data_IF_357447425398
#
_entry.id   IF_357447425398
#
_cell.length_a   1.000
_cell.length_b   1.000
_cell.length_c   1.000
_cell.angle_alpha   90.00
_cell.angle_beta   90.00
_cell.angle_gamma   90.00
#
_symmetry.space_group_name_H-M   'P 1'
#
loop_
_entity.id
_entity.type
_entity.pdbx_description
1 polymer ?
#
# COMPACT_ATOMS: atom_id res chain seq x y z
N UNK A 1 -11.79 -14.81 10.72
CA UNK A 1 -12.46 -15.34 9.52
C UNK A 1 -12.70 -14.19 8.72
N UNK A 2 -11.87 -13.94 7.19
CA UNK A 2 -12.13 -13.25 6.20
C UNK A 2 -13.29 -14.05 5.36
N UNK A 3 -14.09 -13.89 5.69
CA UNK A 3 -15.31 -13.96 4.03
C UNK A 3 -15.60 -13.13 2.92
N UNK A 4 -14.60 -13.32 1.98
CA UNK A 4 -15.24 -12.70 0.83
C UNK A 4 -16.36 -13.19 -0.13
N UNK A 5 -17.01 -12.01 -0.55
CA UNK A 5 -18.54 -12.19 -1.36
C UNK A 5 -18.48 -11.39 -2.46
N UNK A 6 -18.76 -11.61 -4.04
CA UNK A 6 -18.96 -10.94 -4.81
C UNK A 6 -20.54 -10.48 -5.29
N UNK A 7 -21.39 -9.81 -5.80
CA UNK A 7 -22.48 -9.61 -6.39
C UNK A 7 -22.30 -8.43 -7.61
N UNK A 8 -22.93 -8.87 -8.50
CA UNK A 8 -23.35 -8.16 -9.88
C UNK A 8 -24.30 -7.28 -10.26
N UNK A 9 -24.48 -6.10 -10.96
CA UNK A 9 -25.46 -5.51 -11.63
C UNK A 9 -24.68 -4.59 -12.58
N UNK A 10 -25.10 -3.99 -13.59
CA UNK A 10 -25.10 -3.58 -14.60
C UNK A 10 -26.08 -2.02 -14.38
N UNK A 11 -25.68 -0.74 -14.47
CA UNK A 11 -24.86 0.59 -14.36
C UNK A 11 -25.45 2.07 -14.11
N UNK A 12 -25.06 2.19 -13.15
CA UNK A 12 -24.98 4.08 -13.28
C UNK A 12 -23.45 4.05 -12.26
N UNK A 13 -22.92 5.43 -13.46
CA UNK A 13 -21.71 5.73 -12.94
C UNK A 13 -21.65 6.99 -11.89
N UNK A 14 -21.48 6.55 -10.98
CA UNK A 14 -20.55 7.72 -9.90
C UNK A 14 -19.42 7.49 -8.40
N UNK A 15 -18.21 8.25 -9.08
CA UNK A 15 -17.04 8.04 -8.33
C UNK A 15 -16.29 6.88 -8.41
N UNK A 16 -15.10 6.80 -9.06
CA UNK A 16 -13.83 5.95 -8.22
C UNK A 16 -13.95 5.33 -7.32
N UNK A 17 -13.96 4.43 -6.55
CA UNK A 17 -13.26 3.55 -5.29
C UNK A 17 -12.32 3.99 -5.18
N UNK A 18 -12.77 5.13 -3.58
CA UNK A 18 -10.99 5.38 -3.65
C UNK A 18 -9.93 4.73 -3.35
N UNK A 19 -8.47 5.43 -4.33
CA UNK A 19 -7.59 4.91 -4.33
C UNK A 19 -6.45 6.48 -2.77
N UNK A 20 -6.20 5.64 -2.71
CA UNK A 20 -5.30 6.13 -1.58
C UNK A 20 -3.64 5.91 -1.53
N UNK A 21 -2.79 6.79 -0.99
CA UNK A 21 -1.54 7.16 -1.01
C UNK A 21 -1.05 7.38 -0.21
N UNK A 22 0.44 7.16 -0.54
CA UNK A 22 1.43 7.31 1.08
C UNK A 22 2.89 7.30 0.17
N UNK A 23 3.64 8.28 1.14
CA UNK A 23 5.02 8.15 0.77
C UNK A 23 5.66 7.93 1.84
N UNK A 24 6.69 6.52 1.55
CA UNK A 24 7.53 5.53 2.74
C UNK A 24 9.18 6.01 2.29
N UNK A 25 9.69 6.15 3.14
CA UNK A 25 11.29 5.91 2.76
C UNK A 25 11.53 4.74 3.86
N UNK A 26 11.68 3.80 2.84
CA UNK A 26 12.79 2.60 3.31
C UNK A 26 13.85 2.51 4.26
N UNK A 27 14.40 3.50 4.00
CA UNK A 27 15.75 4.14 4.93
C UNK A 27 14.99 4.42 6.28
N UNK A 28 14.03 5.10 6.55
CA UNK A 28 13.53 5.50 7.95
C UNK A 28 13.32 6.83 7.41
N UNK A 29 12.85 8.06 8.48
CA UNK A 29 13.18 9.41 8.59
C UNK A 29 14.09 9.97 7.59
N UNK A 30 13.23 11.03 6.76
CA UNK A 30 14.45 11.89 5.92
C UNK A 30 14.00 12.99 6.57
N UNK A 31 15.42 13.43 6.88
CA UNK A 31 15.95 14.73 7.99
C UNK A 31 17.32 15.39 7.24
N UNK A 32 17.55 16.35 7.13
CA UNK A 32 18.40 17.19 7.39
C UNK A 32 18.95 18.15 8.53
N UNK A 33 19.93 18.11 8.80
CA UNK A 33 20.45 19.12 10.07
C UNK A 33 21.48 19.95 9.51
N UNK A 34 21.78 20.93 9.54
CA UNK A 34 22.71 22.43 9.14
C UNK A 34 23.46 22.79 10.46
N UNK A 35 24.60 23.10 10.55
CA UNK A 35 25.41 23.83 11.42
C UNK A 35 25.57 25.49 10.80
N UNK A 36 26.24 26.40 12.10
CA UNK A 36 26.66 27.53 11.43
C UNK A 36 25.53 29.02 11.67
N UNK A 37 25.52 29.63 10.54
CA UNK A 37 24.29 30.30 10.72
C UNK A 37 23.94 30.11 9.43
N UNK A 38 22.48 30.98 9.21
CA UNK A 38 22.23 31.13 7.52
C UNK A 38 23.17 31.90 6.52
N UNK A 39 24.06 32.58 6.94
CA UNK A 39 24.70 33.14 5.90
C UNK A 39 26.46 32.32 5.85
N UNK A 40 26.78 31.59 6.43
CA UNK A 40 27.57 30.72 7.00
C UNK A 40 27.35 29.20 7.25
N UNK A 41 26.56 28.42 6.31
CA UNK A 41 26.50 26.91 6.56
C UNK A 41 28.02 26.12 6.56
N UNK A 42 28.41 25.53 7.79
CA UNK A 42 30.02 24.82 7.81
C UNK A 42 29.37 23.46 7.68
N UNK A 43 28.51 22.69 7.39
CA UNK A 43 28.05 21.32 7.77
C UNK A 43 26.41 21.08 7.54
N UNK A 44 26.43 19.88 6.66
CA UNK A 44 24.86 19.54 6.72
C UNK A 44 25.04 17.84 6.56
N UNK A 45 24.23 16.95 7.45
CA UNK A 45 24.24 15.78 8.00
C UNK A 45 22.18 15.26 8.22
N UNK A 46 22.25 14.43 7.66
CA UNK A 46 22.75 13.33 6.76
C UNK A 46 23.08 13.87 5.22
N UNK A 47 24.22 13.56 4.62
CA UNK A 47 24.79 14.20 3.71
C UNK A 47 24.13 13.13 2.50
N UNK A 48 22.99 13.47 1.84
CA UNK A 48 22.01 13.20 0.83
C UNK A 48 23.28 12.48 -0.43
N UNK A 49 24.39 13.30 -1.19
CA UNK A 49 24.91 12.85 -1.90
C UNK A 49 25.80 11.52 -1.28
N UNK A 50 25.22 10.96 -0.02
CA UNK A 50 26.06 9.77 0.58
C UNK A 50 25.05 8.56 0.66
N UNK A 51 24.09 9.14 1.16
CA UNK A 51 23.21 8.22 1.81
C UNK A 51 22.20 7.64 1.23
N UNK A 52 21.72 8.69 0.11
CA UNK A 52 20.84 8.73 -1.17
C UNK A 52 19.61 8.56 -0.91
N UNK A 53 18.44 8.91 0.36
CA UNK A 53 17.76 8.33 0.44
C UNK A 53 16.23 7.95 -0.91
N UNK A 54 15.50 7.03 -0.81
CA UNK A 54 14.62 6.89 -1.99
C UNK A 54 13.06 6.86 -1.30
N UNK A 55 12.41 7.82 -1.47
CA UNK A 55 10.46 8.04 -1.52
C UNK A 55 10.15 7.08 -2.69
N UNK A 56 9.34 6.46 -1.51
CA UNK A 56 8.74 5.47 -2.67
C UNK A 56 7.11 5.73 -2.67
N UNK A 57 6.36 5.74 -3.46
CA UNK A 57 4.89 6.44 -3.66
C UNK A 57 4.04 5.13 -3.88
N UNK A 58 3.87 4.59 -3.03
CA UNK A 58 2.98 3.42 -2.08
C UNK A 58 1.02 3.93 -2.59
N UNK A 59 0.71 3.39 -3.79
CA UNK A 59 -0.70 3.85 -4.28
C UNK A 59 -1.21 2.72 -3.74
N UNK A 60 -2.51 2.52 -2.55
CA UNK A 60 -3.80 1.21 -2.21
C UNK A 60 -4.84 1.74 -3.33
N UNK A 61 -5.73 0.55 -4.03
CA UNK A 61 -6.98 0.47 -4.03
C UNK A 61 -8.19 0.14 -3.34
N UNK A 62 -8.78 1.00 -2.96
CA UNK A 62 -10.30 0.23 -2.15
C UNK A 62 -10.67 -0.81 -3.06
N UNK A 63 -10.33 -0.68 -4.27
CA UNK A 63 -10.78 -1.57 -5.07
C UNK A 63 -10.83 -2.82 -5.43
N UNK A 64 -11.53 -4.56 -5.54
CA UNK A 64 -11.54 -5.63 -4.94
C UNK A 64 -10.13 -5.90 -5.83
N UNK A 65 -9.45 -5.89 -6.69
CA UNK A 65 -8.49 -5.92 -7.79
C UNK A 65 -7.34 -5.91 -8.04
N UNK A 66 -7.03 -4.31 -6.98
CA UNK A 66 -5.49 -4.05 -7.04
C UNK A 66 -4.89 -3.99 -6.28
N UNK A 67 -5.51 -3.93 -4.53
CA UNK A 67 -4.29 -3.55 -3.15
C UNK A 67 -3.27 -2.43 -3.46
N UNK A 68 -2.53 -2.29 -3.90
CA UNK A 68 -1.11 -2.02 -4.51
C UNK A 68 -1.07 -1.64 -5.86
N UNK A 69 -1.39 0.00 -6.26
CA UNK A 69 -2.03 0.32 -7.78
C UNK A 69 -1.00 0.85 -7.99
N UNK A 70 -0.15 0.30 -9.38
CA UNK A 70 0.69 1.02 -10.44
C UNK A 70 0.18 2.18 -11.47
N UNK A 71 0.70 3.29 -10.63
CA UNK A 71 0.32 4.44 -11.60
C UNK A 71 0.98 4.54 -12.98
N UNK A 72 -0.09 4.92 -13.63
CA UNK A 72 0.38 5.32 -15.11
C UNK A 72 1.88 6.26 -15.34
N UNK A 73 2.00 7.34 -15.04
CA UNK A 73 2.82 8.47 -13.88
C UNK A 73 3.04 9.01 -12.87
N UNK A 74 4.18 9.55 -12.63
CA UNK A 74 4.49 10.14 -10.92
C UNK A 74 4.90 11.43 -11.40
N UNK A 75 4.41 12.45 -11.38
CA UNK A 75 4.86 13.67 -11.66
C UNK A 75 5.21 14.34 -10.07
N UNK A 76 6.55 15.05 -9.51
CA UNK A 76 7.08 14.89 -8.69
C UNK A 76 7.28 16.25 -8.34
N UNK A 77 7.02 17.17 -6.93
CA UNK A 77 7.05 18.42 -6.61
C UNK A 77 7.64 18.69 -5.19
N UNK A 78 8.63 19.67 -5.30
CA UNK A 78 9.65 19.97 -4.41
C UNK A 78 9.03 21.64 -3.94
N UNK A 79 8.42 21.80 -2.32
CA UNK A 79 7.96 23.03 -2.08
C UNK A 79 6.85 23.12 -2.71
N UNK A 80 6.00 22.86 -3.21
CA UNK A 80 5.07 23.30 -4.33
C UNK A 80 5.56 23.46 -5.73
N UNK A 81 7.03 23.30 -6.18
CA UNK A 81 7.47 23.57 -7.17
C UNK A 81 8.12 22.52 -8.29
N UNK A 82 7.39 22.25 -9.20
CA UNK A 82 7.43 21.02 -9.90
C UNK A 82 8.87 20.76 -10.24
N UNK A 83 9.08 19.45 -10.37
CA UNK A 83 10.74 19.02 -10.44
C UNK A 83 10.48 18.64 -12.26
N UNK A 84 11.54 19.73 -12.80
CA UNK A 84 11.60 19.01 -14.28
C UNK A 84 13.04 18.03 -14.37
N UNK A 85 12.99 17.19 -15.50
CA UNK A 85 14.11 15.91 -15.33
C UNK A 85 14.57 16.07 -16.82
N UNK A 86 15.71 15.98 -17.08
CA UNK A 86 16.94 15.65 -17.95
C UNK A 86 17.02 14.33 -18.21
N UNK A 87 16.44 13.18 -18.56
CA UNK A 87 16.23 11.85 -18.23
C UNK A 87 15.38 11.40 -17.41
N UNK A 88 16.73 10.78 -16.64
CA UNK A 88 15.89 10.47 -15.16
C UNK A 88 16.16 11.61 -13.84
N UNK A 89 17.58 12.58 -14.10
CA UNK A 89 18.05 13.44 -13.28
C UNK A 89 17.49 15.14 -13.28
N UNK A 90 17.14 15.44 -12.17
CA UNK A 90 16.54 16.67 -12.03
C UNK A 90 16.91 18.00 -12.82
N UNK A 91 16.50 18.55 -13.51
CA UNK A 91 17.05 19.71 -14.61
C UNK A 91 16.37 21.17 -13.84
N UNK A 92 16.77 22.57 -14.15
CA UNK A 92 16.31 23.55 -13.85
C UNK A 92 16.48 24.09 -12.39
N UNK A 93 15.74 24.27 -11.95
CA UNK A 93 15.63 24.94 -10.37
C UNK A 93 16.54 23.80 -9.16
N UNK A 94 16.19 22.86 -9.79
CA UNK A 94 16.52 21.58 -8.83
C UNK A 94 17.64 20.53 -9.54
N UNK A 95 18.60 21.19 -10.42
CA UNK A 95 19.33 20.11 -11.36
C UNK A 95 20.17 19.44 -10.17
N UNK A 96 20.32 18.09 -10.60
CA UNK A 96 21.26 17.27 -10.10
C UNK A 96 20.93 17.54 -8.63
N UNK A 97 19.91 17.69 -8.20
CA UNK A 97 19.53 17.04 -6.56
C UNK A 97 18.24 15.77 -6.56
N UNK A 98 17.70 15.30 -7.46
CA UNK A 98 16.92 14.53 -7.42
C UNK A 98 17.09 13.78 -8.64
N UNK A 99 16.83 12.17 -8.58
CA UNK A 99 16.83 11.42 -9.39
C UNK A 99 15.27 10.44 -9.41
N UNK A 100 14.31 10.24 -10.34
CA UNK A 100 13.18 9.46 -10.62
C UNK A 100 13.70 7.92 -10.08
N UNK A 101 12.59 7.11 -9.82
CA UNK A 101 12.98 5.64 -9.86
C UNK A 101 11.86 5.25 -10.23
N UNK A 102 11.68 4.20 -11.47
CA UNK A 102 10.87 3.92 -12.13
C UNK A 102 10.49 2.28 -11.43
N UNK A 103 9.27 1.54 -11.38
CA UNK A 103 8.98 0.24 -11.11
C UNK A 103 9.95 -0.47 -12.14
N UNK A 104 10.86 -1.58 -11.36
CA UNK A 104 11.74 -2.78 -11.62
C UNK A 104 12.20 -3.65 -11.01
N UNK A 105 12.40 -4.42 -11.51
CA UNK A 105 12.70 -5.89 -10.75
C UNK A 105 11.41 -6.63 -9.59
N UNK A 106 12.60 -6.42 -7.78
CA UNK A 106 11.34 -6.54 -6.79
C UNK A 106 10.84 -5.70 -6.92
N UNK A 107 11.04 -4.17 -7.28
CA UNK A 107 10.60 -2.99 -6.72
C UNK A 107 9.29 -2.41 -7.51
N UNK A 108 8.13 -2.71 -6.94
CA UNK A 108 7.07 -2.13 -8.46
C UNK A 108 6.60 -0.57 -7.90
N UNK A 109 7.61 0.02 -6.95
CA UNK A 109 7.09 1.38 -6.27
C UNK A 109 7.62 2.45 -7.49
N UNK A 110 7.17 3.67 -7.87
CA UNK A 110 7.41 4.74 -8.70
C UNK A 110 8.55 5.27 -7.36
N UNK A 111 9.52 6.23 -7.45
CA UNK A 111 10.07 7.06 -6.03
C UNK A 111 10.89 8.01 -6.89
N UNK A 112 11.31 8.81 -5.82
CA UNK A 112 11.98 10.11 -6.03
C UNK A 112 13.23 9.74 -5.06
N UNK A 113 14.32 9.37 -5.53
CA UNK A 113 15.43 9.42 -4.64
C UNK A 113 16.31 10.79 -4.71
N UNK A 114 16.71 11.30 -3.46
CA UNK A 114 17.13 12.70 -3.42
C UNK A 114 18.74 11.86 -3.23
N UNK A 115 19.71 12.92 -4.21
CA UNK A 115 20.96 12.83 -4.35
C UNK A 115 21.82 13.71 -4.19
N UNK A 116 21.24 14.79 -3.75
CA UNK A 116 22.00 15.83 -3.13
C UNK A 116 21.48 16.28 -1.94
N UNK A 117 22.18 17.53 -1.19
CA UNK A 117 21.67 18.05 0.10
C UNK A 117 20.72 19.43 -0.17
N UNK A 118 19.35 19.05 0.09
CA UNK A 118 17.71 19.89 -0.07
C UNK A 118 18.24 21.26 0.89
N UNK A 119 19.00 21.39 1.70
CA UNK A 119 18.75 22.37 3.09
C UNK A 119 18.81 23.69 2.12
N UNK A 120 19.73 24.06 1.40
CA UNK A 120 19.89 25.20 0.66
C UNK A 120 18.62 25.68 -0.06
N UNK A 121 18.38 24.96 -0.80
CA UNK A 121 17.05 24.77 -1.66
C UNK A 121 15.68 24.84 -1.15
N UNK A 122 15.31 23.98 0.04
CA UNK A 122 14.48 24.37 1.31
C UNK A 122 14.51 25.66 1.89
N UNK A 123 15.68 26.57 1.76
CA UNK A 123 16.04 27.58 2.48
C UNK A 123 16.02 27.41 3.63
N UNK A 124 16.67 26.51 3.98
CA UNK A 124 16.91 25.87 5.57
C UNK A 124 15.78 25.54 6.63
N UNK A 125 14.61 25.25 6.25
CA UNK A 125 13.54 25.07 6.98
C UNK A 125 12.82 24.12 6.06
N UNK A 126 12.03 23.40 6.92
CA UNK A 126 11.28 22.02 6.77
C UNK A 126 10.16 21.87 5.15
N UNK A 127 10.79 20.78 4.47
CA UNK A 127 10.15 20.73 3.07
C UNK A 127 9.49 20.13 3.16
N UNK A 128 8.49 20.05 2.00
CA UNK A 128 7.71 19.03 1.62
C UNK A 128 7.96 18.51 0.32
N UNK A 129 8.03 17.29 -0.08
CA UNK A 129 8.03 16.12 -1.23
C UNK A 129 6.49 16.06 -1.61
N UNK A 130 5.69 16.44 -2.65
CA UNK A 130 4.83 16.13 -3.24
C UNK A 130 4.95 15.57 -4.41
N UNK A 131 3.91 14.18 -4.48
CA UNK A 131 4.14 13.48 -5.33
C UNK A 131 2.58 13.09 -6.05
N UNK A 132 2.15 13.43 -7.23
CA UNK A 132 1.00 13.53 -7.88
C UNK A 132 1.15 11.97 -8.84
N UNK A 133 0.06 10.94 -8.24
CA UNK A 133 0.47 10.19 -9.59
C UNK A 133 -1.39 10.05 -10.57
N UNK A 134 -1.30 9.68 -11.87
CA UNK A 134 -2.13 9.68 -12.48
C UNK A 134 -2.32 7.95 -12.54
N UNK A 135 -3.68 7.51 -12.45
CA UNK A 135 -4.67 6.38 -12.24
C UNK A 135 -5.34 6.26 -13.39
N UNK A 136 -5.35 5.55 -14.37
CA UNK A 136 -6.45 5.03 -15.77
C UNK A 136 -7.04 3.79 -15.36
N UNK A 137 -8.34 3.98 -15.49
CA UNK A 137 -8.97 2.72 -15.78
C UNK A 137 -10.16 2.59 -16.64
N UNK A 138 -9.83 1.97 -17.68
CA UNK A 138 -10.94 1.87 -19.12
C UNK A 138 -10.30 3.31 -19.75
N UNK A 139 -11.50 3.84 -19.91
CA UNK A 139 -11.32 5.29 -20.65
C UNK A 139 -11.63 6.68 -19.68
N UNK A 140 -11.67 6.57 -17.86
CA UNK A 140 -11.50 7.14 -17.09
C UNK A 140 -9.82 7.51 -16.86
N UNK A 141 -9.40 8.69 -15.76
CA UNK A 141 -8.40 8.57 -15.38
C UNK A 141 -8.36 9.76 -14.33
N UNK A 142 -7.79 9.43 -13.08
CA UNK A 142 -7.92 10.37 -11.56
C UNK A 142 -6.39 10.76 -11.83
N UNK A 143 -6.23 12.13 -10.85
CA UNK A 143 -4.98 11.83 -9.90
C UNK A 143 -4.94 11.57 -8.52
N UNK A 144 -3.92 11.15 -8.22
CA UNK A 144 -3.65 10.88 -6.62
C UNK A 144 -2.27 11.16 -6.11
N UNK A 145 -2.49 11.92 -4.77
CA UNK A 145 -1.45 12.37 -4.55
C UNK A 145 -1.30 11.75 -2.66
N UNK A 146 0.48 12.41 -2.93
CA UNK A 146 0.81 12.48 -0.93
C UNK A 146 1.79 13.46 -0.82
N UNK A 147 1.96 13.66 0.19
CA UNK A 147 3.00 14.70 0.73
C UNK A 147 3.69 13.78 1.74
N UNK A 148 4.70 14.31 1.99
CA UNK A 148 6.00 13.75 2.75
C UNK A 148 7.18 14.96 3.12
N UNK A 149 7.04 15.07 4.50
CA UNK A 149 7.50 16.25 5.06
C UNK A 149 9.08 15.75 5.27
N UNK A 150 10.04 16.59 5.13
CA UNK A 150 11.43 16.61 5.41
C UNK A 150 11.83 17.72 6.57
N UNK A 151 11.97 17.07 8.05
CA UNK A 151 12.34 17.90 9.04
C UNK A 151 13.65 18.31 7.99
N UNK A 152 13.87 20.18 8.01
CA UNK A 152 14.89 20.35 8.00
C UNK A 152 15.53 21.58 9.23
N UNK A 153 15.81 21.23 9.63
CA UNK A 153 16.74 22.70 11.49
C UNK A 153 17.76 22.53 11.37
N UNK A 154 18.38 24.05 12.03
CA UNK A 154 19.51 23.98 12.81
C UNK A 154 19.81 23.23 13.75
N UNK A 155 21.13 22.22 13.56
CA UNK A 155 21.48 21.09 14.57
C UNK A 155 22.18 22.24 15.90
N UNK A 156 21.90 21.81 17.24
CA UNK A 156 22.30 21.76 18.61
C UNK A 156 23.75 21.33 18.49
N UNK A 157 24.04 20.37 18.01
CA UNK A 157 25.30 19.54 17.84
C UNK A 157 25.58 18.20 18.41
N UNK A 158 24.61 18.05 19.50
CA UNK A 158 24.40 16.92 20.30
C UNK A 158 22.88 16.33 20.26
N UNK A 159 22.37 16.35 19.38
CA UNK A 159 20.82 15.48 19.18
C UNK A 159 21.13 14.29 19.02
N UNK A 160 20.74 13.14 19.55
CA UNK A 160 20.30 12.11 18.70
C UNK A 160 18.86 11.94 17.61
N UNK A 161 19.09 11.49 17.10
CA UNK A 161 18.09 11.18 16.31
C UNK A 161 17.72 9.37 15.94
N UNK A 162 16.29 9.17 16.82
CA UNK A 162 15.55 7.85 16.14
C UNK A 162 15.22 7.47 14.97
N UNK A 163 15.12 6.57 14.40
CA UNK A 163 14.20 6.53 13.08
C UNK A 163 14.17 4.32 13.05
N UNK A 164 13.19 4.48 12.23
CA UNK A 164 12.98 3.29 12.01
C UNK A 164 13.00 3.13 10.56
N UNK A 165 13.67 2.22 10.48
CA UNK A 165 14.22 1.61 8.50
C UNK A 165 12.80 0.25 8.56
N UNK A 166 12.67 0.10 7.24
CA UNK A 166 12.91 -1.32 6.56
C UNK A 166 13.93 -2.42 6.72
N UNK A 167 13.67 -3.23 7.25
CA UNK A 167 14.69 -4.64 7.76
C UNK A 167 14.38 -5.41 6.89
N UNK A 168 13.42 -5.60 5.60
CA UNK A 168 13.62 -5.98 4.66
C UNK A 168 13.46 -5.34 3.14
N UNK A 169 13.01 -5.88 2.52
CA UNK A 169 12.45 -5.27 0.85
C UNK A 169 11.25 -5.15 0.56
N UNK A 170 10.66 -5.63 1.61
CA UNK A 170 9.01 -5.45 1.55
C UNK A 170 8.40 -4.13 2.17
N UNK A 171 9.69 -2.68 2.73
CA UNK A 171 9.42 -1.57 3.20
C UNK A 171 8.58 -1.89 4.29
N UNK A 172 7.32 -1.21 4.88
CA UNK A 172 6.83 -1.75 5.62
C UNK A 172 5.04 -1.60 5.12
N UNK A 173 5.25 -2.71 3.92
CA UNK A 173 3.84 -2.54 3.39
C UNK A 173 3.71 -4.54 3.41
N UNK A 174 3.32 -5.32 3.85
CA UNK A 174 2.79 -6.50 3.57
C UNK A 174 1.93 -6.94 2.45
N UNK A 175 2.51 -7.39 1.31
CA UNK A 175 1.92 -7.63 0.33
C UNK A 175 1.15 -8.43 -0.28
N UNK A 176 1.54 -9.96 0.91
CA UNK A 176 0.75 -10.93 0.14
C UNK A 176 0.45 -12.20 1.57
N UNK A 177 -0.67 -12.50 1.50
CA UNK A 177 -1.39 -13.33 3.22
C UNK A 177 -0.41 -14.13 3.39
N UNK A 178 -0.27 -13.97 4.81
CA UNK A 178 0.65 -14.67 5.97
C UNK A 178 2.11 -14.26 5.25
N UNK A 179 2.10 -13.01 4.61
CA UNK A 179 3.26 -12.17 4.57
C UNK A 179 4.02 -11.24 6.10
N UNK A 180 5.07 -10.83 6.24
CA UNK A 180 5.30 -9.97 6.65
C UNK A 180 6.03 -8.96 6.03
N UNK A 181 6.36 -8.02 6.90
CA UNK A 181 7.56 -6.79 6.82
C UNK A 181 8.09 -7.02 8.24
N UNK A 182 9.70 -6.44 8.14
CA UNK A 182 10.36 -6.17 9.28
C UNK A 182 10.97 -4.78 9.50
N UNK A 183 10.84 -4.06 10.41
CA UNK A 183 11.30 -2.95 10.85
C UNK A 183 12.39 -2.72 11.61
N UNK A 184 13.33 -2.04 11.44
CA UNK A 184 14.79 -2.04 11.70
C UNK A 184 14.90 -0.45 12.93
N UNK A 185 15.03 -0.37 14.00
CA UNK A 185 15.96 0.73 14.37
C UNK A 185 16.78 0.97 14.32
N UNK A 186 17.13 2.27 14.16
CA UNK A 186 18.49 2.98 14.09
C UNK A 186 18.22 4.40 14.61
N UNK A 187 19.75 4.52 15.51
CA UNK A 187 19.96 5.68 16.21
C UNK A 187 21.39 6.18 15.52
N UNK A 188 20.92 7.88 15.39
CA UNK A 188 22.17 8.31 14.96
C UNK A 188 22.30 9.68 15.77
N UNK A 189 23.72 9.70 15.60
CA UNK A 189 24.46 11.06 16.34
C UNK A 189 25.23 12.20 15.70
N UNK A 190 24.55 13.21 15.06
CA UNK A 190 25.21 14.00 14.23
C UNK A 190 25.64 13.11 12.56
N UNK A 191 24.38 12.71 12.48
CA UNK A 191 24.54 11.55 11.18
C UNK A 191 25.43 10.39 11.29
N UNK A 192 25.91 10.41 12.15
CA UNK A 192 26.68 8.89 12.70
C UNK A 192 25.88 7.78 13.05
N UNK A 193 25.84 6.53 12.54
CA UNK A 193 24.81 6.02 13.18
C UNK A 193 25.76 4.54 14.46
N UNK A 194 24.92 5.13 15.44
CA UNK A 194 25.13 4.33 16.95
C UNK A 194 24.87 2.65 16.47
N UNK A 195 25.98 2.13 16.70
CA UNK A 195 26.11 0.55 16.72
C UNK A 195 26.26 -0.32 18.03
N UNK A 196 26.79 0.28 18.94
CA UNK A 196 27.06 -0.32 20.30
C UNK A 196 26.54 0.44 21.80
N UNK A 197 25.96 -0.67 22.80
CA UNK A 197 25.36 -0.49 23.65
C UNK A 197 23.78 0.67 23.95
N UNK A 198 22.75 -0.36 22.80
CA UNK A 198 21.74 0.32 23.00
C UNK A 198 20.80 -0.49 23.32
N UNK A 199 19.52 -0.52 23.45
CA UNK A 199 18.68 -1.03 24.18
C UNK A 199 17.15 -0.46 23.30
N UNK A 200 16.54 -1.71 23.12
CA UNK A 200 15.29 -1.24 22.42
C UNK A 200 13.99 -1.60 23.03
N UNK A 201 12.90 -1.40 22.83
CA UNK A 201 11.61 -1.49 23.53
C UNK A 201 10.73 -0.90 22.56
N UNK A 202 10.00 -2.38 21.83
CA UNK A 202 9.23 -1.98 20.64
C UNK A 202 7.37 -1.58 21.76
N UNK A 203 6.59 -1.09 21.18
CA UNK A 203 5.24 -0.89 21.14
C UNK A 203 4.56 -0.90 20.16
N UNK A 204 3.61 -1.02 19.92
CA UNK A 204 2.01 -1.15 18.97
C UNK A 204 1.31 0.02 19.60
N UNK A 205 0.70 0.59 18.66
CA UNK A 205 -0.31 1.22 18.99
C UNK A 205 -1.47 0.98 19.44
N UNK A 206 -2.25 1.01 20.82
CA UNK A 206 -3.60 -0.17 20.97
C UNK A 206 -4.85 1.33 20.73
N UNK A 207 -5.92 1.05 21.20
CA UNK A 207 -7.12 1.93 20.99
C UNK A 207 -7.22 2.86 21.25
N UNK A 208 -5.94 3.40 22.65
CA UNK A 208 -6.00 4.88 23.20
C UNK A 208 -4.53 5.08 23.35
N UNK A 209 -3.40 4.16 23.41
CA UNK A 209 -2.38 4.63 24.18
C UNK A 209 -1.08 3.85 23.52
N UNK A 210 -0.05 3.67 23.61
CA UNK A 210 1.16 2.66 23.11
C UNK A 210 1.54 1.79 24.23
N UNK A 211 1.06 0.71 23.67
CA UNK A 211 1.23 -0.47 24.45
C UNK A 211 2.23 -1.17 24.24
N UNK A 212 3.43 -1.47 25.17
CA UNK A 212 4.69 -2.26 25.22
C UNK A 212 4.66 -4.11 24.65
N UNK A 213 5.40 -3.81 23.28
CA UNK A 213 5.38 -5.53 23.08
C UNK A 213 6.30 -6.27 24.07
N UNK A 214 6.12 -7.27 24.78
CA UNK A 214 6.62 -7.95 25.77
C UNK A 214 7.01 -8.73 25.13
N UNK A 215 8.63 -8.91 25.60
CA UNK A 215 10.03 -9.66 25.20
C UNK A 215 10.61 -8.79 23.81
N UNK A 216 10.38 -7.86 23.20
CA UNK A 216 10.34 -7.50 22.00
C UNK A 216 11.76 -6.09 22.08
N UNK A 217 12.56 -6.51 22.56
CA UNK A 217 13.75 -5.72 22.66
C UNK A 217 15.14 -6.09 22.21
N UNK A 218 14.53 -6.45 20.48
CA UNK A 218 15.53 -6.42 19.46
C UNK A 218 15.78 -4.84 18.89
N UNK A 219 16.95 -4.83 17.57
CA UNK A 219 17.07 -4.32 16.90
C UNK A 219 15.64 -3.75 16.06
N UNK A 220 15.55 -4.94 15.76
CA UNK A 220 14.35 -5.50 14.86
C UNK A 220 13.11 -6.16 15.44
N UNK A 221 11.89 -5.56 15.12
CA UNK A 221 10.62 -6.66 15.15
C UNK A 221 10.14 -6.93 13.55
N UNK A 222 9.52 -8.29 13.86
CA UNK A 222 9.09 -8.79 12.55
C UNK A 222 7.57 -8.52 12.85
N UNK A 223 6.76 -7.71 11.75
CA UNK A 223 5.32 -7.53 11.74
C UNK A 223 4.63 -8.67 10.81
N UNK A 224 3.80 -9.29 10.86
CA UNK A 224 3.30 -10.43 10.37
C UNK A 224 1.67 -10.00 9.73
N UNK A 225 1.31 -10.84 8.90
CA UNK A 225 -0.19 -9.77 8.83
C UNK A 225 -0.73 -10.31 9.55
N UNK A 226 -0.61 -11.06 10.85
CA UNK A 226 -1.56 -11.47 11.31
C UNK A 226 -1.84 -10.61 12.65
N UNK A 227 -0.79 -9.55 12.66
CA UNK A 227 -0.72 -8.40 13.85
C UNK A 227 -1.22 -6.95 13.33
N UNK A 228 -1.80 -6.97 12.15
CA UNK A 228 -2.30 -5.89 12.13
C UNK A 228 -3.65 -6.25 11.09
N UNK A 229 -4.77 -5.39 10.95
CA UNK A 229 -5.90 -5.87 9.99
C UNK A 229 -5.89 -4.85 8.20
N UNK A 230 -4.85 -3.97 8.86
CA UNK A 230 -5.11 -2.83 7.41
C UNK A 230 -3.87 -1.89 7.77
N UNK A 231 -3.94 -1.49 8.73
CA UNK A 231 -3.14 -0.79 9.07
C UNK A 231 -2.07 -0.98 10.65
N UNK A 232 -1.44 -0.36 11.19
CA UNK A 232 -0.94 -0.87 12.49
C UNK A 232 0.03 0.09 12.89
N UNK A 233 0.17 1.16 13.80
CA UNK A 233 1.69 1.76 14.41
C UNK A 233 2.27 1.02 15.10
N UNK A 234 3.64 1.27 15.33
CA UNK A 234 4.70 0.77 15.67
C UNK A 234 5.56 1.92 16.68
N UNK A 235 5.79 1.92 17.28
CA UNK A 235 6.80 3.05 18.13
C UNK A 235 8.29 2.33 18.81
N UNK A 236 9.29 2.79 18.04
CA UNK A 236 10.60 2.03 18.79
C UNK A 236 11.12 3.07 20.15
N UNK A 237 11.60 2.78 21.21
CA UNK A 237 12.26 3.43 22.62
C UNK A 237 13.66 2.99 22.47
N UNK A 238 14.50 3.97 22.05
CA UNK A 238 16.05 3.93 21.67
C UNK A 238 16.87 4.40 23.02
N UNK A 239 17.14 3.50 23.76
CA UNK A 239 18.07 3.45 25.11
C UNK A 239 19.31 3.90 25.37
N UNK A 240 20.50 3.52 25.96
CA UNK A 240 21.98 3.88 26.52
C UNK A 240 22.32 4.25 27.42
N UNK A 241 22.78 3.38 28.44
CA UNK A 241 23.08 2.76 29.58
C UNK A 241 22.09 3.37 30.90
N UNK A 242 20.63 2.98 29.88
CA UNK A 242 19.65 3.48 30.93
C UNK A 242 18.72 4.47 30.56
N UNK A 243 19.51 5.67 29.93
CA UNK A 243 18.81 6.84 29.35
C UNK A 243 18.18 6.85 28.22
N UNK A 244 17.32 7.56 27.62
CA UNK A 244 16.35 7.50 26.64
C UNK A 244 17.44 7.86 25.16
N UNK A 245 17.51 7.93 24.21
CA UNK A 245 18.19 8.35 23.51
C UNK A 245 16.77 9.29 22.20
N UNK A 246 15.55 8.91 22.68
CA UNK A 246 14.78 9.20 21.49
C UNK A 246 14.15 7.52 21.34
N UNK A 247 12.70 8.14 20.22
CA UNK A 247 11.94 7.47 19.87
C UNK A 247 11.40 7.58 18.32
N UNK A 248 11.11 6.66 17.89
CA UNK A 248 10.31 6.83 16.40
C UNK A 248 9.11 5.93 16.50
N UNK A 249 8.36 6.42 15.40
CA UNK A 249 7.11 5.94 14.98
C UNK A 249 6.60 5.35 13.85
N UNK A 250 6.64 4.23 13.54
CA UNK A 250 6.30 3.94 11.86
C UNK A 250 5.22 3.08 11.25
N UNK A 251 4.28 3.32 10.87
CA UNK A 251 3.20 2.70 10.12
C UNK A 251 3.68 1.47 9.56
N UNK A 252 2.88 0.44 9.98
CA UNK A 252 2.84 -0.44 8.72
C UNK A 252 1.63 -0.67 8.04
N UNK A 253 1.28 -1.33 6.56
CA UNK A 253 0.10 -1.24 5.89
C UNK A 253 -0.01 -2.67 5.71
N UNK A 254 -1.11 -3.08 6.23
CA UNK A 254 -1.42 -4.57 5.09
C UNK A 254 -2.39 -4.55 3.38
N UNK A 255 -1.97 -4.61 2.46
CA UNK A 255 -2.45 -4.53 1.72
C UNK A 255 -2.62 -6.27 1.06
N UNK A 256 -2.52 -6.92 1.95
CA UNK A 256 -2.36 -8.42 1.30
C UNK A 256 -3.32 -9.15 1.55
N UNK A 257 -4.79 -8.89 1.24
CA UNK A 257 -6.03 -9.52 1.08
C UNK A 257 -5.72 -9.83 -0.34
N UNK A 258 -5.63 -11.69 -1.14
CA UNK A 258 -4.69 -11.61 -1.45
C UNK A 258 -5.57 -12.33 -2.93
N UNK A 259 -6.78 -12.71 -2.63
CA UNK A 259 -7.75 -13.81 -3.02
C UNK A 259 -8.78 -13.01 -4.07
N UNK A 260 -9.27 -13.28 -5.04
CA UNK A 260 -10.14 -13.17 -5.77
C UNK A 260 -10.83 -14.14 -6.46
N UNK A 261 -11.87 -14.18 -6.78
CA UNK A 261 -13.12 -15.40 -7.34
C UNK A 261 -13.21 -14.70 -8.74
N UNK A 262 -12.37 -15.74 -9.14
CA UNK A 262 -12.92 -15.74 -10.55
C UNK A 262 -13.44 -17.03 -11.28
N UNK A 263 -14.98 -16.23 -11.49
CA UNK A 263 -16.26 -17.34 -11.60
C UNK A 263 -16.17 -17.98 -13.01
N UNK A 264 -15.50 -17.83 -13.97
CA UNK A 264 -15.12 -18.90 -15.30
C UNK A 264 -16.39 -18.71 -15.66
N UNK A 265 -17.60 -18.09 -16.39
CA UNK A 265 -18.96 -18.46 -17.02
C UNK A 265 -18.90 -19.02 -18.57
N UNK A 266 -19.70 -20.20 -18.14
CA UNK A 266 -19.74 -20.87 -20.18
C UNK A 266 -20.85 -20.69 -20.38
N UNK A 267 -21.60 -20.12 -21.32
CA UNK A 267 -20.61 -19.44 -22.13
C UNK A 267 -20.04 -18.22 -21.80
N UNK A 268 -18.93 -17.46 -21.75
CA UNK A 268 -18.12 -16.55 -21.79
C UNK A 268 -19.10 -15.37 -21.74
N UNK A 269 -19.71 -15.21 -22.61
CA UNK A 269 -21.00 -13.57 -22.56
C UNK A 269 -21.63 -13.60 -21.49
N UNK A 270 -21.90 -15.03 -21.15
CA UNK A 270 -23.15 -14.81 -19.74
C UNK A 270 -24.17 -14.77 -20.34
N UNK A 271 -24.75 -14.84 -21.39
CA UNK A 271 -25.68 -14.53 -22.07
C UNK A 271 -27.23 -15.82 -21.77
N UNK A 272 -28.32 -15.66 -21.12
CA UNK A 272 -29.28 -16.32 -21.45
C UNK A 272 -30.41 -15.43 -22.34
N UNK A 273 -30.86 -16.88 -23.04
CA UNK A 273 -32.00 -15.91 -24.17
C UNK A 273 -33.34 -16.72 -24.31
N UNK A 274 -34.11 -15.32 -24.09
CA UNK A 274 -35.70 -16.49 -24.02
C UNK A 274 -35.72 -17.18 -24.93
N UNK A 275 -35.30 -17.07 -26.49
CA UNK A 275 -35.57 -17.87 -27.27
C UNK A 275 -35.42 -19.29 -27.36
N UNK A 276 -36.37 -20.34 -27.21
CA UNK A 276 -35.83 -21.98 -26.68
C UNK A 276 -34.60 -22.55 -27.92
N UNK A 277 -34.45 -21.56 -29.33
CA UNK A 277 -33.61 -22.41 -30.17
C UNK A 277 -31.86 -21.62 -29.63
N UNK A 278 -32.33 -20.41 -28.36
CA UNK A 278 -30.99 -19.43 -28.14
C UNK A 278 -30.47 -20.44 -26.77
N UNK A 279 -29.33 -19.68 -26.35
CA UNK A 279 -27.88 -20.11 -25.12
C UNK A 279 -29.56 -20.30 -23.97
N UNK A 280 -29.60 -21.38 -23.29
CA UNK A 280 -30.59 -21.92 -21.85
C UNK A 280 -29.93 -21.45 -20.80
N UNK A 281 -28.98 -21.86 -20.61
CA UNK A 281 -28.11 -21.69 -19.83
C UNK A 281 -26.73 -20.66 -18.80
N UNK A 282 -26.39 -20.32 -18.19
CA UNK A 282 -24.92 -20.39 -17.80
C UNK A 282 -24.53 -20.84 -16.74
N UNK A 283 -22.83 -21.73 -16.48
CA UNK A 283 -22.65 -22.41 -15.91
C UNK A 283 -20.93 -21.73 -15.50
N UNK A 284 -21.39 -21.56 -13.97
CA UNK A 284 -20.09 -20.76 -13.70
C UNK A 284 -19.03 -21.88 -12.40
N UNK A 285 -17.61 -22.28 -13.10
CA UNK A 285 -17.07 -22.70 -12.26
C UNK A 285 -15.92 -21.72 -11.70
N UNK A 286 -16.13 -21.33 -10.72
CA UNK A 286 -15.32 -20.53 -9.71
C UNK A 286 -14.32 -21.09 -9.50
N UNK A 287 -13.09 -20.32 -9.18
CA UNK A 287 -11.82 -20.81 -8.75
C UNK A 287 -11.56 -19.45 -7.78
N UNK A 288 -10.59 -19.64 -6.92
CA UNK A 288 -9.68 -18.54 -6.10
C UNK A 288 -8.38 -18.62 -6.72
N UNK A 289 -8.25 -17.45 -7.38
CA UNK A 289 -7.16 -16.89 -7.35
C UNK A 289 -6.50 -15.96 -6.94
N UNK A 290 -4.86 -16.09 -7.18
CA UNK A 290 -4.32 -14.67 -6.45
C UNK A 290 -4.61 -13.25 -7.25
N UNK A 291 -5.15 -12.94 -6.40
CA UNK A 291 -5.79 -11.23 -6.42
C UNK A 291 -4.82 -10.39 -7.82
N UNK A 292 -5.18 -9.83 -9.22
CA UNK A 292 -4.61 -9.79 -9.89
C UNK A 292 -3.70 -10.86 -10.86
N UNK A 293 -3.92 -12.24 -11.01
CA UNK A 293 -3.12 -12.95 -11.85
C UNK A 293 -4.41 -14.07 -11.71
N UNK A 294 -4.22 -14.65 -12.84
CA UNK A 294 -5.02 -16.09 -13.18
C UNK A 294 -4.48 -17.25 -12.44
N UNK A 295 -4.02 -17.06 -11.73
CA UNK A 295 -2.93 -18.73 -11.08
C UNK A 295 -4.25 -19.16 -9.75
N UNK A 296 -4.17 -20.05 -10.10
CA UNK A 296 -5.42 -20.91 -8.84
C UNK A 296 -4.79 -20.53 -7.38
N UNK A 297 -5.09 -20.04 -6.55
CA UNK A 297 -4.53 -20.04 -5.15
C UNK A 297 -5.43 -21.02 -4.18
N UNK A 298 -6.83 -21.69 -4.07
CA UNK A 298 -6.96 -22.74 -3.10
C UNK A 298 -7.93 -23.84 -4.42
N UNK A 299 -7.94 -24.47 -3.27
CA UNK A 299 -8.91 -25.79 -3.81
C UNK A 299 -10.13 -25.36 -2.46
N UNK A 300 -10.89 -24.75 -2.61
CA UNK A 300 -12.57 -25.09 -2.19
C UNK A 300 -13.52 -24.68 -2.80
N UNK A 301 -14.57 -24.53 -2.40
CA UNK A 301 -15.84 -25.16 -2.88
C UNK A 301 -17.03 -23.76 -2.66
N UNK A 302 -17.81 -23.28 -3.16
CA UNK A 302 -18.07 -22.38 -3.09
C UNK A 302 -20.22 -21.91 -2.62
N UNK A 303 -20.40 -21.05 -2.05
CA UNK A 303 -21.58 -20.92 -1.87
C UNK A 303 -22.19 -20.16 -2.87
N UNK A 304 -23.62 -20.21 -3.48
CA UNK A 304 -24.00 -19.59 -4.90
C UNK A 304 -25.11 -19.37 -4.74
N UNK A 305 -25.39 -17.37 -4.45
CA UNK A 305 -27.02 -17.25 -4.32
C UNK A 305 -27.40 -16.21 -4.97
N UNK A 306 -28.56 -16.65 -5.96
CA UNK A 306 -28.97 -16.18 -7.28
C UNK A 306 -30.21 -15.52 -6.92
N UNK A 307 -30.74 -14.28 -6.89
CA UNK A 307 -31.64 -13.27 -6.76
C UNK A 307 -32.15 -12.89 -7.72
N UNK A 308 -33.33 -11.85 -7.95
CA UNK A 308 -34.21 -11.55 -8.37
C UNK A 308 -34.16 -9.55 -8.27
N UNK A 309 -34.36 -9.03 -9.18
CA UNK A 309 -34.53 -7.48 -9.07
C UNK A 309 -34.63 -6.37 -7.65
N UNK A 310 -35.57 -7.39 -6.89
CA UNK A 310 -36.36 -7.65 -5.95
C UNK A 310 -35.61 -8.22 -4.72
N UNK A 311 -34.42 -8.96 -4.79
CA UNK A 311 -33.88 -9.45 -3.44
C UNK A 311 -34.28 -10.84 -3.16
N UNK A 312 -35.18 -11.29 -3.61
CA UNK A 312 -36.19 -12.63 -4.05
C UNK A 312 -34.91 -13.70 -4.19
N UNK A 313 -34.73 -15.01 -3.33
CA UNK A 313 -33.42 -15.92 -3.58
C UNK A 313 -34.71 -16.83 -4.63
N UNK A 314 -33.81 -17.09 -5.72
CA UNK A 314 -34.12 -18.09 -6.83
C UNK A 314 -33.71 -19.48 -6.58
N UNK A 315 -32.76 -19.90 -5.39
CA UNK A 315 -31.88 -20.80 -5.21
C UNK A 315 -32.20 -21.44 -3.82
N UNK A 316 -33.43 -21.23 -3.03
CA UNK A 316 -33.12 -21.10 -1.46
C UNK A 316 -32.62 -22.36 -1.12
N UNK A 317 -33.15 -23.74 -2.25
CA UNK A 317 -32.73 -25.22 -1.47
C UNK A 317 -30.98 -25.31 -1.71
N UNK A 318 -30.47 -24.31 -2.34
CA UNK A 318 -28.58 -25.21 -2.87
C UNK A 318 -27.78 -23.51 -2.36
N UNK A 319 -28.76 -22.59 -1.85
CA UNK A 319 -27.47 -21.17 -1.78
C UNK A 319 -26.67 -20.96 -0.29
N UNK A 320 -26.92 -22.43 0.45
CA UNK A 320 -26.02 -23.13 1.92
C UNK A 320 -25.37 -23.89 1.76
N UNK A 321 -25.14 -24.70 0.24
CA UNK A 321 -25.07 -25.93 0.27
C UNK A 321 -23.82 -25.81 -0.70
N UNK A 322 -22.63 -26.27 0.05
CA UNK A 322 -21.08 -25.24 -1.05
C UNK A 322 -20.96 -26.37 -2.08
N UNK A 323 -20.42 -25.56 -3.40
CA UNK A 323 -20.38 -26.47 -4.62
C UNK A 323 -18.84 -26.07 -5.15
N UNK A 324 -18.81 -26.89 -6.05
CA UNK A 324 -17.56 -26.56 -6.80
C UNK A 324 -18.39 -25.97 -8.12
N UNK A 325 -19.70 -25.60 -8.93
CA UNK A 325 -20.32 -25.19 -9.88
C UNK A 325 -21.72 -24.83 -9.48
N UNK A 326 -22.24 -23.39 -10.18
CA UNK A 326 -23.59 -23.63 -10.46
C UNK A 326 -24.07 -23.06 -11.71
N UNK A 327 -25.41 -23.83 -12.23
CA UNK A 327 -25.90 -23.48 -13.71
C UNK A 327 -27.04 -22.56 -13.10
N UNK A 328 -27.28 -21.16 -13.73
CA UNK A 328 -28.12 -20.28 -13.94
C UNK A 328 -28.95 -20.49 -15.38
N UNK A 329 -29.89 -20.79 -15.26
CA UNK A 329 -31.00 -21.30 -16.40
C UNK A 329 -31.97 -20.43 -16.69
N UNK A 330 -32.55 -20.47 -17.72
CA UNK A 330 -33.86 -19.86 -18.29
C UNK A 330 -34.62 -19.53 -17.33
N UNK A 331 -35.37 -20.81 -16.61
CA UNK A 331 -36.67 -21.29 -15.51
C UNK A 331 -36.15 -20.00 -14.94
N UNK A 332 -35.18 -19.58 -14.20
CA UNK A 332 -34.76 -18.42 -13.13
C UNK A 332 -35.02 -16.95 -13.56
N UNK A 333 -34.81 -16.72 -14.94
CA UNK A 333 -34.81 -15.50 -15.38
C UNK A 333 -36.49 -14.99 -15.57
N UNK A 334 -37.16 -15.88 -16.18
CA UNK A 334 -38.13 -16.10 -16.69
C UNK A 334 -39.14 -16.52 -14.83
N UNK A 335 -38.54 -16.77 -13.97
CA UNK A 335 -39.36 -16.92 -12.69
C UNK A 335 -38.81 -15.44 -11.94
N UNK A 336 -37.48 -14.69 -12.44
CA UNK A 336 -37.26 -13.41 -11.32
C UNK A 336 -38.19 -12.55 -12.70
N UNK A 337 -38.65 -12.80 -14.08
CA UNK A 337 -39.29 -11.84 -14.88
C UNK A 337 -38.51 -10.82 -15.36
N UNK A 338 -37.02 -11.03 -15.63
CA UNK A 338 -36.04 -10.29 -16.33
C UNK A 338 -34.34 -10.56 -14.91
N UNK A 339 -33.74 -10.05 -15.61
CA UNK A 339 -32.71 -9.75 -14.99
C UNK A 339 -32.09 -10.75 -13.57
N UNK A 340 -31.08 -11.31 -13.58
CA UNK A 340 -31.04 -12.30 -12.41
C UNK A 340 -29.45 -11.90 -11.31
N UNK A 341 -29.36 -11.73 -10.06
CA UNK A 341 -28.16 -11.16 -9.42
C UNK A 341 -27.72 -12.65 -9.11
N UNK A 342 -26.39 -13.14 -9.49
CA UNK A 342 -25.37 -14.53 -8.74
C UNK A 342 -24.41 -13.85 -7.68
N UNK A 343 -24.75 -13.68 -6.60
CA UNK A 343 -23.39 -14.23 -5.64
C UNK A 343 -22.84 -15.33 -5.63
N UNK A 344 -21.28 -15.49 -5.67
CA UNK A 344 -20.55 -16.47 -5.01
C UNK A 344 -19.54 -16.14 -3.99
N UNK A 345 -19.78 -16.82 -3.31
CA UNK A 345 -19.06 -16.65 -1.77
C UNK A 345 -17.97 -18.33 -1.57
N UNK A 346 -16.76 -18.04 -1.34
CA UNK A 346 -15.63 -18.91 -0.97
C UNK A 346 -16.50 -19.79 0.16
N UNK A 347 -16.00 -20.90 1.11
CA UNK A 347 -16.66 -21.63 1.61
C UNK A 347 -15.73 -21.04 2.61
N UNK A 348 -14.41 -20.99 2.30
CA UNK A 348 -13.27 -20.64 3.42
C UNK A 348 -12.75 -19.19 3.85
#
# INVERSE_FOLDING_TARGET
MSSASASRTIKFISKAGTYSAVIMCPAGDVYQEWEGTLNDVTNIYPDFAVTKPVLYFVCTSSRVAEGVATPDNVDFYFNGVKITFSGDTSSGTFAGLFKKVAPSGDNPYYGLQIIGNIAAEAGYAPAIVKMVARISYGTQSDDIQADYTISIQQSTGDAYKVTIAAGDNNNFVITEKGGRCVLKAMAYQAGVELTKNLTYQWHKMGLTDWEPLAGQTAKSLTVSEADIDTYGEYMVKVSRSGEELGFDVQGVMDASDPYDIDPHPSPEDETITEDAGGNGQVTYTPVVVKRGTNTKALNTLFYFVLKDAAGNYLNPGQMLTPSASFTVTRSHCEQAGGDVSLTIVAQD
#
